data_IF_079483235442
#
_entry.id   IF_079483235442
#
_cell.length_a   1.000
_cell.length_b   1.000
_cell.length_c   1.000
_cell.angle_alpha   90.00
_cell.angle_beta   90.00
_cell.angle_gamma   90.00
#
_symmetry.space_group_name_H-M   'P 1'
#
loop_
_entity.id
_entity.type
_entity.pdbx_description
1 polymer ?
#
# COMPACT_ATOMS: atom_id res chain seq x y z
N UNK A 1 18.80 2.52 13.22
CA UNK A 1 17.63 2.16 12.14
C UNK A 1 17.74 1.67 11.05
N UNK A 2 16.88 0.67 10.52
CA UNK A 2 16.32 -0.14 9.87
C UNK A 2 15.38 0.26 8.90
N UNK A 3 15.73 0.48 7.59
CA UNK A 3 14.53 0.15 6.64
C UNK A 3 14.14 -0.90 5.54
N UNK A 4 13.38 -1.80 5.94
CA UNK A 4 13.12 -3.00 5.29
C UNK A 4 12.17 -2.90 4.27
N UNK A 5 11.91 -3.66 3.21
CA UNK A 5 10.72 -3.22 1.89
C UNK A 5 10.46 -5.05 1.94
N UNK A 6 9.58 -5.22 1.88
CA UNK A 6 9.09 -6.54 1.54
C UNK A 6 7.85 -6.34 -0.01
N UNK A 7 8.20 -7.24 -0.75
CA UNK A 7 7.39 -7.49 -2.29
C UNK A 7 6.36 -8.28 -2.26
N UNK A 8 5.33 -8.08 -3.07
CA UNK A 8 3.84 -8.86 -2.89
C UNK A 8 4.41 -10.29 -2.49
N UNK A 9 4.79 -11.12 -2.82
CA UNK A 9 4.95 -12.03 -3.00
C UNK A 9 5.33 -12.85 -1.36
N UNK A 10 5.68 -11.67 -0.44
CA UNK A 10 6.27 -11.90 0.99
C UNK A 10 4.61 -11.65 1.93
N UNK A 11 3.44 -11.02 1.02
CA UNK A 11 2.44 -10.62 1.37
C UNK A 11 1.28 -11.09 1.08
N UNK A 12 1.53 -12.52 -0.18
CA UNK A 12 0.28 -12.60 -0.63
C UNK A 12 -0.78 -13.50 0.01
N UNK A 13 -0.56 -13.99 1.13
CA UNK A 13 -1.75 -14.43 2.29
C UNK A 13 -1.01 -14.61 3.85
N UNK A 14 -1.62 -14.58 4.62
CA UNK A 14 -1.20 -14.53 5.93
C UNK A 14 -0.41 -15.21 6.17
N UNK A 15 0.22 -16.66 5.98
CA UNK A 15 1.37 -17.56 6.54
C UNK A 15 2.26 -16.63 5.92
N UNK A 16 2.56 -15.99 4.95
CA UNK A 16 3.41 -15.41 3.92
C UNK A 16 3.90 -13.50 5.02
N UNK A 17 2.48 -13.27 5.41
CA UNK A 17 2.46 -11.82 5.82
C UNK A 17 3.15 -12.40 8.16
N UNK A 18 2.81 -13.39 8.15
CA UNK A 18 3.47 -14.32 9.41
C UNK A 18 4.91 -13.82 9.56
N UNK A 19 5.64 -14.62 8.69
CA UNK A 19 7.26 -14.72 8.02
C UNK A 19 7.31 -13.40 8.33
N UNK A 20 6.52 -12.38 7.07
CA UNK A 20 7.84 -11.02 7.15
C UNK A 20 7.49 -10.32 8.18
N UNK A 21 6.48 -10.43 9.57
CA UNK A 21 6.05 -9.54 11.07
C UNK A 21 7.70 -10.51 11.46
N UNK A 22 7.87 -12.08 11.68
CA UNK A 22 8.41 -12.67 12.49
C UNK A 22 10.14 -11.54 11.88
N UNK A 23 10.38 -12.07 10.58
CA UNK A 23 11.26 -11.33 10.53
C UNK A 23 11.31 -9.75 10.96
N UNK A 24 10.41 -8.45 10.50
CA UNK A 24 10.69 -7.77 11.26
C UNK A 24 10.84 -7.60 12.51
N UNK A 25 10.42 -8.69 13.53
CA UNK A 25 10.66 -8.59 15.03
C UNK A 25 11.48 -9.03 15.18
N UNK A 26 12.50 -9.72 14.25
CA UNK A 26 13.84 -10.55 14.72
C UNK A 26 14.89 -9.51 14.80
N UNK A 27 14.79 -8.39 14.53
CA UNK A 27 15.74 -7.25 14.80
C UNK A 27 15.01 -5.97 15.11
N UNK A 28 15.12 -5.27 16.44
CA UNK A 28 14.83 -4.29 16.59
C UNK A 28 14.95 -2.97 16.01
N UNK A 29 16.43 -2.97 15.16
CA UNK A 29 16.74 -1.87 14.74
C UNK A 29 15.99 -1.34 13.39
N UNK A 30 14.52 -2.33 12.84
CA UNK A 30 13.88 -2.45 11.96
C UNK A 30 12.69 -1.38 12.24
N UNK A 31 12.47 -0.21 11.54
CA UNK A 31 11.45 0.54 12.53
C UNK A 31 10.65 0.95 11.22
N UNK A 32 11.24 1.08 9.95
CA UNK A 32 10.22 1.84 8.58
C UNK A 32 9.92 0.44 7.64
N UNK A 33 9.05 0.05 8.20
CA UNK A 33 8.54 -0.90 6.67
C UNK A 33 7.95 -0.67 5.56
N UNK A 34 8.65 -0.71 4.54
CA UNK A 34 7.97 -0.80 3.47
C UNK A 34 6.89 -1.88 2.58
N UNK A 35 5.59 -1.95 2.71
CA UNK A 35 5.20 -3.05 1.82
C UNK A 35 3.93 -2.90 0.29
N UNK A 36 4.51 -3.95 -0.19
CA UNK A 36 3.84 -3.98 -1.55
C UNK A 36 1.94 -4.27 -1.72
N UNK A 37 1.50 -4.24 -2.73
CA UNK A 37 -0.19 -5.34 -2.36
C UNK A 37 0.15 -6.85 -2.61
N UNK A 38 -0.37 -6.89 -2.07
CA UNK A 38 -0.34 -8.73 -2.20
C UNK A 38 -0.53 -9.59 -3.64
N UNK A 39 0.97 -10.27 -3.41
CA UNK A 39 1.35 -10.75 -4.79
C UNK A 39 -0.12 -12.07 -4.49
N UNK A 40 1.01 -13.06 -6.15
CA UNK A 40 0.43 -14.32 -6.40
C UNK A 40 0.44 -15.16 -4.86
N UNK A 41 -0.20 -16.42 -4.67
CA UNK A 41 -0.63 -16.97 -3.71
C UNK A 41 0.22 -18.45 -4.32
N UNK A 42 -0.26 -18.72 -5.51
CA UNK A 42 0.02 -19.74 -6.26
C UNK A 42 0.77 -19.25 -7.76
N UNK A 43 1.67 -20.23 -8.56
CA UNK A 43 1.89 -19.92 -9.87
C UNK A 43 0.99 -19.30 -10.55
N UNK A 44 -0.09 -19.54 -10.56
CA UNK A 44 -1.18 -19.38 -11.88
C UNK A 44 -2.66 -18.34 -11.14
N UNK A 45 -2.21 -17.76 -9.56
CA UNK A 45 -2.93 -16.70 -8.86
C UNK A 45 -3.00 -15.43 -9.88
N UNK A 46 -3.71 -14.86 -9.27
CA UNK A 46 -3.80 -13.11 -9.80
C UNK A 46 -3.31 -12.22 -8.26
N UNK A 47 -2.38 -11.11 -8.84
CA UNK A 47 -2.15 -10.28 -7.72
C UNK A 47 -3.46 -9.05 -7.37
N UNK A 48 -3.43 -8.86 -6.01
CA UNK A 48 -4.50 -7.75 -6.16
C UNK A 48 -4.41 -6.66 -6.56
N UNK A 49 -2.90 -6.23 -7.44
CA UNK A 49 -2.81 -5.31 -8.35
C UNK A 49 -3.33 -5.32 -9.42
N UNK A 50 -3.49 -6.30 -9.68
CA UNK A 50 -4.37 -7.15 -11.55
C UNK A 50 -6.01 -6.91 -11.37
N UNK A 51 -5.96 -7.31 -9.87
CA UNK A 51 -7.91 -7.48 -9.75
C UNK A 51 -8.09 -5.97 -9.83
N UNK A 52 -7.36 -5.17 -8.71
CA UNK A 52 -7.89 -3.62 -8.81
C UNK A 52 -7.53 -2.47 -10.49
N UNK A 53 -6.53 -3.40 -11.05
CA UNK A 53 -6.54 -2.84 -12.14
C UNK A 53 -7.83 -3.51 -13.54
N UNK A 54 -8.32 -4.06 -13.41
CA UNK A 54 -9.61 -5.24 -13.47
C UNK A 54 -11.17 -4.15 -13.25
N UNK A 55 -10.86 -3.65 -11.83
CA UNK A 55 -11.73 -2.83 -11.26
C UNK A 55 -11.84 -1.65 -12.18
N UNK A 56 -10.87 -0.82 -12.22
CA UNK A 56 -10.44 0.53 -12.67
C UNK A 56 -11.27 0.26 -14.01
N UNK A 57 -10.64 -0.87 -15.50
CA UNK A 57 -10.78 -0.74 -16.25
C UNK A 57 -12.78 -1.08 -16.70
N UNK A 58 -13.17 -1.76 -16.01
CA UNK A 58 -14.38 -1.66 -15.64
C UNK A 58 -15.44 -0.50 -15.46
N UNK A 59 -15.31 0.54 -14.74
CA UNK A 59 -15.47 1.34 -14.49
C UNK A 59 -15.08 2.53 -15.58
N UNK A 60 -13.88 2.30 -16.05
CA UNK A 60 -13.59 3.11 -17.25
C UNK A 60 -14.18 2.74 -18.76
N UNK A 61 -14.97 1.77 -18.65
CA UNK A 61 -15.81 1.00 -20.05
C UNK A 61 -16.96 1.54 -19.85
N UNK A 62 -17.54 1.79 -18.17
CA UNK A 62 -18.85 2.26 -18.25
C UNK A 62 -19.76 1.10 -17.33
N UNK A 63 -18.83 0.11 -16.74
CA UNK A 63 -19.60 -0.93 -16.34
C UNK A 63 -19.63 -0.40 -14.84
N UNK A 64 -20.34 -1.51 -14.60
CA UNK A 64 -20.09 -1.44 -12.93
C UNK A 64 -19.35 -2.17 -12.30
N UNK A 65 -18.38 -2.27 -11.57
CA UNK A 65 -16.82 -2.92 -11.07
C UNK A 65 -17.09 -3.70 -10.20
N UNK A 66 -18.43 -4.20 -9.36
CA UNK A 66 -18.68 -4.82 -7.99
C UNK A 66 -18.22 -5.95 -8.42
N UNK A 67 -18.10 -6.57 -9.69
CA UNK A 67 -17.74 -8.19 -9.88
C UNK A 67 -16.07 -8.38 -9.65
N UNK A 68 -15.07 -7.09 -10.08
CA UNK A 68 -14.12 -7.46 -10.00
C UNK A 68 -13.60 -6.47 -8.42
N UNK A 69 -14.39 -5.72 -7.88
CA UNK A 69 -14.34 -5.49 -6.46
C UNK A 69 -14.22 -6.52 -5.65
N UNK A 70 -15.90 -6.96 -5.40
CA UNK A 70 -15.69 -8.50 -4.65
C UNK A 70 -14.05 -9.24 -4.58
N UNK A 71 -14.00 -9.45 -5.77
CA UNK A 71 -12.92 -10.75 -5.62
C UNK A 71 -11.56 -9.74 -5.18
N UNK A 72 -11.32 -8.48 -4.79
CA UNK A 72 -10.29 -7.63 -4.09
C UNK A 72 -10.55 -8.15 -2.97
N UNK A 73 -11.82 -7.52 -2.38
CA UNK A 73 -12.38 -7.71 -0.85
C UNK A 73 -12.06 -9.15 -0.33
N UNK A 74 -12.57 -10.02 -1.38
CA UNK A 74 -12.33 -11.21 -0.87
C UNK A 74 -11.21 -11.94 -0.59
N UNK A 75 -10.34 -11.34 -0.98
CA UNK A 75 -8.67 -11.50 -1.08
C UNK A 75 -8.17 -11.21 0.57
N UNK A 76 -8.58 -9.77 0.75
CA UNK A 76 -8.41 -8.96 2.04
C UNK A 76 -9.11 -10.14 3.01
N UNK A 77 -10.41 -10.57 3.09
CA UNK A 77 -10.90 -11.26 4.09
C UNK A 77 -10.64 -12.31 4.50
N UNK A 78 -9.85 -12.90 2.79
CA UNK A 78 -9.20 -14.33 3.26
C UNK A 78 -7.99 -14.57 4.29
N UNK A 79 -7.17 -13.10 3.83
CA UNK A 79 -6.34 -12.93 4.40
C UNK A 79 -6.57 -12.45 6.38
N UNK A 80 -7.58 -11.74 6.49
CA UNK A 80 -8.15 -11.28 7.63
C UNK A 80 -8.42 -12.18 8.36
N UNK A 81 -9.18 -13.28 7.87
CA UNK A 81 -9.53 -14.00 8.95
C UNK A 81 -8.45 -14.96 9.07
N UNK A 82 -7.52 -15.33 8.26
CA UNK A 82 -6.50 -16.36 8.53
C UNK A 82 -5.64 -15.67 9.96
N UNK A 83 -4.94 -14.71 9.67
CA UNK A 83 -4.51 -13.36 10.53
C UNK A 83 -5.61 -13.66 11.88
N UNK A 84 -6.45 -13.58 11.86
CA UNK A 84 -7.79 -13.33 13.43
C UNK A 84 -7.58 -12.02 13.58
N UNK A 85 -7.68 -11.60 12.35
CA UNK A 85 -8.15 -9.89 12.59
C UNK A 85 -8.94 -9.18 11.71
N UNK A 86 -10.44 -9.84 12.19
CA UNK A 86 -11.51 -9.57 10.81
C UNK A 86 -12.09 -8.04 11.02
N UNK A 87 -11.86 -7.48 12.01
CA UNK A 87 -12.06 -6.27 12.24
C UNK A 87 -11.37 -5.14 11.78
N UNK A 88 -10.56 -5.55 10.66
CA UNK A 88 -10.18 -4.13 10.25
C UNK A 88 -10.52 -4.67 8.38
N UNK A 89 -11.43 -5.65 8.19
CA UNK A 89 -12.15 -5.49 6.88
C UNK A 89 -12.99 -4.42 7.07
N UNK A 90 -13.92 -4.50 7.28
CA UNK A 90 -14.70 -3.04 6.95
C UNK A 90 -13.96 -1.31 6.52
N UNK A 91 -12.81 -1.78 7.04
CA UNK A 91 -12.41 -0.21 6.92
C UNK A 91 -11.74 -0.70 5.51
N UNK A 92 -11.01 -1.89 5.26
CA UNK A 92 -10.66 -1.79 4.12
C UNK A 92 -11.75 -1.81 2.43
N UNK A 93 -13.01 -2.02 3.13
CA UNK A 93 -14.00 -2.47 2.47
C UNK A 93 -14.17 -1.10 2.37
N UNK A 94 -14.45 -0.30 2.80
CA UNK A 94 -15.00 1.15 2.79
C UNK A 94 -13.92 2.00 1.91
N UNK A 95 -12.39 1.97 1.84
CA UNK A 95 -11.39 2.21 1.39
C UNK A 95 -11.95 1.96 -0.36
N UNK A 96 -12.04 0.84 -0.38
CA UNK A 96 -12.11 0.02 -1.85
C UNK A 96 -12.83 0.28 -2.54
N UNK A 97 -13.80 0.95 -1.90
CA UNK A 97 -15.27 1.38 -2.10
C UNK A 97 -15.78 2.67 -2.76
N UNK A 98 -15.28 3.96 -1.53
CA UNK A 98 -14.87 4.42 -1.91
C UNK A 98 -14.08 5.27 -3.31
N UNK A 99 -13.25 4.43 -3.08
CA UNK A 99 -12.39 4.58 -4.46
C UNK A 99 -12.59 4.05 -6.22
N UNK A 100 -13.17 2.64 -5.68
CA UNK A 100 -13.45 2.32 -7.24
C UNK A 100 -14.46 3.32 -7.42
N UNK A 101 -15.54 3.72 -6.55
CA UNK A 101 -16.26 4.36 -7.01
C UNK A 101 -16.53 6.19 -7.14
N UNK A 102 -15.82 6.28 -6.92
CA UNK A 102 -15.47 8.05 -7.31
C UNK A 102 -15.55 8.31 -8.25
N UNK A 103 -16.01 9.56 -8.66
CA UNK A 103 -16.03 10.61 -9.89
C UNK A 103 -14.28 10.53 -10.09
N UNK A 104 -14.43 10.63 -11.30
CA UNK A 104 -13.01 11.06 -12.33
C UNK A 104 -12.97 12.19 -13.12
N UNK A 105 -12.33 12.91 -13.44
CA UNK A 105 -12.05 13.77 -14.88
C UNK A 105 -10.98 13.27 -15.68
N UNK A 106 -10.20 12.45 -14.84
CA UNK A 106 -8.96 12.00 -15.62
C UNK A 106 -8.99 10.31 -15.27
N UNK A 107 -8.83 9.53 -16.06
CA UNK A 107 -8.46 8.11 -16.49
C UNK A 107 -7.39 7.79 -15.80
N UNK A 108 -6.46 8.17 -15.89
CA UNK A 108 -4.81 8.03 -15.84
C UNK A 108 -4.55 8.15 -13.99
N UNK A 109 -5.16 9.37 -13.33
CA UNK A 109 -5.42 9.58 -12.27
C UNK A 109 -5.81 8.80 -11.46
N UNK A 110 -7.21 8.41 -11.96
CA UNK A 110 -8.48 7.35 -11.38
C UNK A 110 -7.69 5.96 -11.37
N UNK A 111 -7.59 5.59 -12.43
CA UNK A 111 -6.31 4.22 -12.70
C UNK A 111 -5.42 4.21 -11.44
N UNK A 112 -4.50 5.00 -11.41
CA UNK A 112 -3.55 5.45 -10.50
C UNK A 112 -4.04 5.46 -8.55
N UNK A 113 -4.83 5.67 -8.90
CA UNK A 113 -5.69 6.01 -7.34
C UNK A 113 -6.30 4.57 -6.82
N UNK A 114 -7.18 4.17 -8.14
CA UNK A 114 -7.16 2.34 -7.70
C UNK A 114 -6.00 1.70 -7.23
N UNK A 115 -5.07 1.32 -8.50
CA UNK A 115 -4.01 0.63 -7.73
C UNK A 115 -3.42 0.84 -6.77
N UNK A 116 -3.28 2.20 -6.28
CA UNK A 116 -2.44 2.38 -4.83
C UNK A 116 -3.25 1.61 -4.11
N UNK A 117 -4.64 1.55 -3.95
CA UNK A 117 -5.72 0.30 -2.74
C UNK A 117 -4.16 -0.75 -2.79
N UNK A 118 -3.74 -1.25 -3.53
CA UNK A 118 -3.29 -2.87 -3.17
C UNK A 118 -2.22 -2.33 -1.88
N UNK A 119 -1.41 -1.30 -2.30
CA UNK A 119 -0.11 -1.20 -1.03
C UNK A 119 -0.95 -0.52 0.20
N UNK A 120 -2.13 0.93 0.23
CA UNK A 120 -2.37 1.23 1.07
C UNK A 120 -3.42 0.23 2.14
N UNK A 121 -4.04 -1.00 1.72
CA UNK A 121 -4.86 -1.45 1.80
C UNK A 121 -3.81 -2.70 2.88
N UNK A 122 -2.91 -3.16 2.09
CA UNK A 122 -1.62 -4.34 2.80
C UNK A 122 -0.92 -3.49 4.25
N UNK A 123 -0.80 -2.27 3.95
CA UNK A 123 -0.17 -1.29 5.15
C UNK A 123 -0.70 -1.52 6.38
N UNK A 124 -2.33 -1.04 6.08
CA UNK A 124 -3.08 -0.84 7.08
C UNK A 124 -3.29 -2.53 7.69
N UNK A 125 -3.89 -3.47 7.20
CA UNK A 125 -3.45 -4.44 7.51
C UNK A 125 -2.32 -5.21 8.21
N UNK A 126 -1.19 -5.26 7.65
CA UNK A 126 0.11 -5.44 8.34
C UNK A 126 -0.08 -4.56 9.83
N UNK A 127 0.08 -3.33 9.94
CA UNK A 127 -0.19 -2.78 11.57
C UNK A 127 -1.26 -3.33 11.91
N UNK A 128 -2.16 -3.93 11.32
CA UNK A 128 -3.23 -4.08 12.22
C UNK A 128 -2.68 -5.42 13.34
N UNK A 129 -2.18 -6.60 11.97
CA UNK A 129 -1.91 -7.91 12.36
C UNK A 129 -0.55 -7.50 13.48
N UNK A 130 0.34 -6.73 13.58
CA UNK A 130 0.89 -6.65 14.43
C UNK A 130 0.82 -6.19 15.50
N UNK A 131 -0.10 -5.10 15.82
CA UNK A 131 -0.40 -4.63 17.15
C UNK A 131 -1.35 -6.16 17.94
N UNK A 132 -2.19 -6.33 16.67
CA UNK A 132 -2.91 -7.98 17.84
C UNK A 132 -2.26 -8.95 18.03
N UNK A 133 -0.78 -8.88 17.88
CA UNK A 133 -0.14 -9.61 18.38
C UNK A 133 0.90 -9.03 19.45
N UNK A 134 0.81 -7.95 19.93
CA UNK A 134 0.85 -6.92 20.99
C UNK A 134 2.25 -5.88 20.66
N UNK A 135 2.66 -6.10 19.49
CA UNK A 135 4.12 -4.97 19.20
C UNK A 135 3.29 -3.75 18.22
N UNK A 136 3.27 -2.61 18.55
CA UNK A 136 3.04 -1.42 18.34
C UNK A 136 3.71 -0.97 17.08
N UNK A 137 2.16 -0.84 16.27
CA UNK A 137 2.22 -0.82 14.89
C UNK A 137 1.57 0.41 14.26
N UNK A 138 1.90 1.01 13.40
CA UNK A 138 1.11 2.30 12.92
C UNK A 138 1.28 2.37 11.43
N UNK A 139 -0.15 2.29 11.23
CA UNK A 139 0.08 2.62 8.99
C UNK A 139 0.44 4.11 9.47
N UNK A 140 1.35 4.26 8.08
CA UNK A 140 2.04 5.80 7.54
C UNK A 140 1.36 5.73 6.34
N UNK A 141 0.34 6.57 6.48
CA UNK A 141 -0.47 7.61 5.08
C UNK A 141 0.58 8.38 4.29
N UNK A 142 1.08 7.96 3.27
CA UNK A 142 2.09 8.52 2.59
C UNK A 142 1.82 10.10 2.14
N UNK A 143 0.46 10.60 2.39
CA UNK A 143 -0.01 12.15 2.14
C UNK A 143 0.62 12.89 3.71
N UNK A 144 0.22 12.56 4.62
CA UNK A 144 0.21 12.90 6.18
C UNK A 144 2.05 12.63 6.65
N UNK A 145 2.42 11.29 6.05
CA UNK A 145 3.83 11.67 6.31
C UNK A 145 4.42 12.67 5.04
N UNK A 146 4.02 13.71 4.47
CA UNK A 146 4.31 14.17 3.26
C UNK A 146 5.07 13.60 2.24
N UNK A 147 4.85 12.76 1.93
CA UNK A 147 5.59 12.03 0.36
C UNK A 147 5.16 12.60 -0.62
N UNK A 148 5.68 13.97 -0.74
CA UNK A 148 5.23 14.59 -2.19
C UNK A 148 6.06 14.49 -3.29
N UNK A 149 4.76 13.98 -4.57
CA UNK A 149 5.38 13.59 -5.54
C UNK A 149 4.96 15.14 -6.80
N UNK A 150 5.90 14.89 -7.78
CA UNK A 150 5.97 15.25 -9.50
C UNK A 150 6.08 14.52 -10.11
N UNK A 151 5.33 14.94 -11.51
CA UNK A 151 5.86 14.42 -12.88
C UNK A 151 6.88 15.03 -13.70
N UNK A 152 8.23 14.66 -13.65
CA UNK A 152 9.27 14.94 -14.62
C UNK A 152 8.81 15.29 -16.03
N UNK A 153 9.14 15.81 -16.88
CA UNK A 153 9.60 16.45 -17.72
C UNK A 153 9.35 15.28 -19.17
N UNK A 154 9.78 13.99 -18.66
CA UNK A 154 9.22 12.88 -19.21
C UNK A 154 7.86 11.92 -18.74
N UNK A 155 7.09 12.39 -17.75
CA UNK A 155 6.11 11.77 -17.31
C UNK A 155 6.02 11.17 -16.04
N UNK A 156 7.34 10.65 -15.52
CA UNK A 156 7.63 9.64 -14.40
C UNK A 156 7.30 10.81 -13.01
N UNK A 157 6.90 9.73 -11.86
CA UNK A 157 7.06 10.41 -10.62
C UNK A 157 8.47 10.46 -10.26
N UNK A 158 8.22 11.66 -9.79
CA UNK A 158 9.91 12.23 -8.93
C UNK A 158 9.35 13.15 -7.68
N UNK A 159 10.02 12.54 -6.47
CA UNK A 159 9.88 13.16 -5.40
C UNK A 159 10.41 14.63 -5.46
N UNK A 160 9.76 15.53 -4.27
CA UNK A 160 9.79 16.76 -4.35
C UNK A 160 10.81 17.53 -3.33
N UNK A 161 11.55 17.83 -2.74
CA UNK A 161 12.60 18.26 -1.78
C UNK A 161 12.36 18.37 -1.05
N UNK A 162 11.36 18.75 -0.45
CA UNK A 162 10.87 18.99 0.65
C UNK A 162 10.55 17.45 1.56
N UNK A 163 9.77 16.73 0.91
CA UNK A 163 9.40 15.29 1.14
C UNK A 163 10.41 14.31 1.94
N UNK A 164 12.22 14.83 1.48
CA UNK A 164 12.82 14.34 2.34
C UNK A 164 12.81 14.66 3.83
N UNK A 165 12.80 16.03 3.97
CA UNK A 165 12.52 16.37 5.61
C UNK A 165 11.17 16.04 6.28
N UNK A 166 10.02 15.82 5.57
CA UNK A 166 9.28 15.49 5.67
C UNK A 166 9.34 14.30 6.55
N UNK A 167 9.36 13.33 5.91
CA UNK A 167 10.15 11.71 6.05
C UNK A 167 10.79 11.69 7.23
N UNK A 168 11.85 12.44 7.16
CA UNK A 168 12.79 12.31 8.30
C UNK A 168 12.14 12.27 10.10
N UNK A 169 10.87 13.05 9.93
CA UNK A 169 10.36 12.98 10.95
C UNK A 169 10.03 11.32 11.52
N UNK A 170 9.68 10.35 10.79
CA UNK A 170 9.58 8.75 10.78
C UNK A 170 10.27 8.49 11.81
N UNK A 171 11.33 8.82 11.79
CA UNK A 171 12.79 8.24 12.62
C UNK A 171 12.48 8.68 14.43
N UNK A 172 11.44 9.57 14.51
CA UNK A 172 10.66 9.95 15.86
C UNK A 172 9.76 9.00 16.30
N UNK A 173 9.06 8.29 15.71
CA UNK A 173 7.87 7.59 15.99
C UNK A 173 7.96 6.81 16.94
N UNK A 174 7.28 5.99 17.57
CA UNK A 174 8.41 5.04 18.64
C UNK A 174 7.64 3.93 18.37
N UNK A 175 6.61 3.61 17.64
CA UNK A 175 6.13 2.44 16.89
C UNK A 175 6.45 2.09 15.52
N UNK A 176 5.92 0.83 15.17
CA UNK A 176 6.51 0.27 14.28
C UNK A 176 6.02 0.87 13.16
N UNK A 177 6.37 1.63 11.90
CA UNK A 177 6.19 2.20 10.98
C UNK A 177 6.27 1.79 9.67
N UNK A 178 4.46 1.38 9.25
CA UNK A 178 4.70 0.63 7.97
C UNK A 178 4.03 1.25 7.41
N UNK A 179 4.78 1.58 6.10
CA UNK A 179 4.36 2.51 5.44
C UNK A 179 4.15 1.73 3.78
N UNK A 180 2.90 2.06 2.84
CA UNK A 180 2.90 1.57 1.86
C UNK A 180 3.29 2.23 0.86
N UNK A 181 4.81 1.52 -0.20
CA UNK A 181 5.16 1.48 -1.28
C UNK A 181 4.76 2.36 -2.54
N UNK A 182 4.95 2.45 -3.59
CA UNK A 182 4.50 2.49 -4.82
C UNK A 182 3.76 3.59 -4.89
N UNK A 183 3.28 4.53 -4.38
CA UNK A 183 2.74 5.89 -4.67
C UNK A 183 2.77 7.10 -3.17
N UNK A 184 2.94 8.10 -3.82
CA UNK A 184 2.52 9.67 -2.79
C UNK A 184 1.87 10.11 -3.47
N UNK A 185 1.95 11.53 -3.38
CA UNK A 185 0.51 12.81 -3.46
C UNK A 185 1.42 14.10 -3.96
N UNK A 186 0.38 14.47 -5.10
CA UNK A 186 0.47 15.58 -5.74
C UNK A 186 0.55 16.89 -4.27
N UNK A 187 0.66 18.01 -4.91
CA UNK A 187 0.50 19.32 -4.25
C UNK A 187 -1.21 19.89 -3.73
N UNK A 188 -1.81 19.21 -4.73
CA UNK A 188 -2.79 19.35 -5.52
C UNK A 188 -4.04 18.33 -4.39
N UNK A 189 -3.01 17.50 -3.57
CA UNK A 189 -3.55 16.27 -3.02
C UNK A 189 -3.99 14.90 -4.13
N UNK A 190 -4.04 15.01 -5.17
CA UNK A 190 -4.19 13.77 -6.18
C UNK A 190 -2.78 12.56 -6.03
N UNK A 191 -3.55 11.51 -6.08
CA UNK A 191 -2.50 10.32 -5.71
C UNK A 191 -1.42 10.35 -7.13
N UNK A 192 0.01 10.37 -7.44
CA UNK A 192 0.96 10.02 -8.06
C UNK A 192 1.41 8.54 -7.76
N UNK A 193 1.41 7.42 -8.83
CA UNK A 193 2.15 6.07 -8.80
C UNK A 193 3.71 6.29 -9.11
N UNK A 194 4.53 5.85 -8.50
CA UNK A 194 5.86 5.51 -9.33
C UNK A 194 5.60 4.53 -10.61
N UNK A 195 6.59 4.14 -11.46
CA UNK A 195 6.91 3.41 -12.51
C UNK A 195 7.04 2.21 -11.60
N UNK A 196 7.53 0.93 -12.84
CA UNK A 196 7.74 -0.45 -11.92
C UNK A 196 8.78 -0.13 -10.96
N UNK A 197 8.47 -0.89 -10.26
CA UNK A 197 9.73 -0.89 -9.13
C UNK A 197 9.30 0.19 -7.70
N UNK A 198 8.25 0.47 -7.82
CA UNK A 198 7.91 1.81 -6.95
C UNK A 198 7.81 1.59 -5.33
N UNK A 199 7.65 -0.05 -4.90
CA UNK A 199 7.59 -0.09 -3.94
C UNK A 199 9.46 -0.25 -3.51
N UNK A 200 10.07 -0.07 -4.18
CA UNK A 200 11.83 -0.36 -3.89
C UNK A 200 12.23 1.30 -4.09
N UNK A 201 11.58 2.00 -4.65
CA UNK A 201 11.80 3.38 -4.72
C UNK A 201 11.44 3.84 -3.81
N UNK A 202 10.33 3.68 -2.76
CA UNK A 202 9.91 4.11 -1.84
C UNK A 202 10.67 3.56 -0.53
N UNK A 203 11.50 2.36 -0.47
CA UNK A 203 12.05 1.96 0.18
C UNK A 203 13.30 2.90 -0.44
N UNK A 204 13.42 3.42 -0.98
CA UNK A 204 15.24 4.27 -1.16
C UNK A 204 15.29 5.24 -0.98
N UNK A 205 13.85 5.89 -1.22
CA UNK A 205 13.66 7.60 -0.61
C UNK A 205 13.86 7.43 0.91
N UNK A 206 12.56 6.56 1.93
CA UNK A 206 12.82 6.21 3.11
C UNK A 206 14.07 5.96 3.97
N UNK A 207 15.13 5.20 3.10
CA UNK A 207 16.80 5.41 3.39
C UNK A 207 17.70 6.36 3.22
N UNK A 208 16.98 7.55 2.26
CA UNK A 208 17.57 8.44 2.27
C UNK A 208 17.52 9.53 2.94
N UNK A 209 16.21 9.60 3.03
CA UNK A 209 15.71 10.96 4.28
C UNK A 209 16.18 10.79 5.94
#
# INVERSE_FOLDING_TARGET
MKIAKFGGSSLANAFQIQKVCDIVLSDEDRHIIVVSAPGKRTRDDIKVTDLLISVANARLEGNDPKEELSKVIARYKEITDDLNIPDILPEIEKTLNDTAYADYDDKVQYLDSVKAMGEDCCARLVARYLTSIGHPAKYCNPKECGLFLEHDEAGKARILGESYDNLENLKYERSLCIFPGFYGYGKDGKIITFSRGGSDITGSILAGA
#
